data_IF_096769142867
#
_entry.id   IF_096769142867
#
_cell.length_a   1.000
_cell.length_b   1.000
_cell.length_c   1.000
_cell.angle_alpha   90.00
_cell.angle_beta   90.00
_cell.angle_gamma   90.00
#
_symmetry.space_group_name_H-M   'P 1'
#
loop_
_entity.id
_entity.type
_entity.pdbx_description
1 polymer ?
#
# COMPACT_ATOMS: atom_id res chain seq x y z
N UNK A 1 9.03 -5.32 -8.06
CA UNK A 1 9.32 -4.45 -6.72
C UNK A 1 9.50 -5.40 -5.25
N UNK A 2 10.09 -4.67 -4.65
CA UNK A 2 9.76 -5.71 -3.02
C UNK A 2 8.68 -4.66 -2.20
N UNK A 3 8.34 -5.11 -1.65
CA UNK A 3 7.15 -4.21 -0.90
C UNK A 3 8.07 -4.52 0.48
N UNK A 4 8.24 -2.98 1.34
CA UNK A 4 8.21 -3.10 2.80
C UNK A 4 6.94 -2.27 3.15
N UNK A 5 6.78 -2.89 4.42
CA UNK A 5 5.63 -2.31 5.53
C UNK A 5 6.24 -1.88 7.09
N UNK A 6 5.91 -0.38 7.04
CA UNK A 6 6.02 -0.28 8.67
C UNK A 6 5.35 -1.00 9.66
N UNK A 7 5.92 -0.90 10.53
CA UNK A 7 5.17 -1.89 11.23
C UNK A 7 3.81 -0.98 11.57
N UNK A 8 3.62 0.31 12.11
CA UNK A 8 1.71 0.58 12.02
C UNK A 8 1.09 0.71 10.83
N UNK A 9 1.66 -0.11 9.62
CA UNK A 9 0.98 -0.16 8.20
C UNK A 9 0.45 -1.32 8.65
N UNK A 10 1.39 -2.45 8.75
CA UNK A 10 1.71 -3.85 9.25
C UNK A 10 0.10 -4.18 10.62
N UNK A 11 0.24 -3.27 10.93
CA UNK A 11 -0.62 -3.61 12.36
C UNK A 11 -2.33 -3.57 11.76
N UNK A 12 -2.13 -2.36 11.39
CA UNK A 12 -3.86 -1.76 10.25
C UNK A 12 -3.85 -3.31 9.58
N UNK A 13 -3.13 -4.32 8.74
CA UNK A 13 -3.75 -5.48 8.34
C UNK A 13 -3.83 -6.39 8.70
N UNK A 14 -3.52 -6.57 10.45
CA UNK A 14 -3.97 -7.37 11.16
C UNK A 14 -5.57 -7.48 11.94
N UNK A 15 -5.65 -6.18 11.42
CA UNK A 15 -7.48 -5.51 12.44
C UNK A 15 -7.95 -5.35 11.42
N UNK A 16 -7.53 -5.17 10.16
CA UNK A 16 -8.79 -4.90 9.61
C UNK A 16 -10.01 -6.31 9.05
N UNK A 17 -11.23 -6.21 8.78
CA UNK A 17 -12.01 -7.45 7.97
C UNK A 17 -11.15 -7.85 6.88
N UNK A 18 -11.63 -9.13 6.31
CA UNK A 18 -11.08 -10.02 5.52
C UNK A 18 -11.58 -9.52 4.33
N UNK A 19 -12.39 -8.53 3.66
CA UNK A 19 -13.14 -7.70 2.81
C UNK A 19 -12.03 -6.63 2.59
N UNK A 20 -11.52 -6.00 3.63
CA UNK A 20 -10.49 -4.73 3.89
C UNK A 20 -9.23 -5.05 3.42
N UNK A 21 -8.74 -6.16 3.67
CA UNK A 21 -7.31 -6.92 3.80
C UNK A 21 -7.22 -7.71 2.65
N UNK A 22 -8.11 -8.13 1.61
CA UNK A 22 -8.02 -8.03 0.05
C UNK A 22 -7.98 -7.65 -0.32
N UNK A 23 -8.84 -6.31 -0.46
CA UNK A 23 -8.65 -4.88 -0.88
C UNK A 23 -7.23 -4.30 -0.87
N UNK A 24 -6.70 -4.56 0.29
CA UNK A 24 -4.85 -3.80 0.36
C UNK A 24 -4.07 -4.67 -0.17
N UNK A 25 -4.75 -5.78 -0.66
CA UNK A 25 -3.22 -6.75 -1.44
C UNK A 25 -3.49 -6.19 -2.44
N UNK A 26 -4.40 -5.91 -2.87
CA UNK A 26 -5.50 -5.72 -4.40
C UNK A 26 -4.35 -4.15 -4.95
N UNK A 27 -4.35 -3.22 -3.77
CA UNK A 27 -3.48 -2.29 -4.19
C UNK A 27 -2.05 -2.37 -3.80
N UNK A 28 -1.72 -3.60 -3.11
CA UNK A 28 0.01 -3.52 -3.03
C UNK A 28 0.08 -4.05 -4.21
N UNK A 29 -0.39 -4.96 -4.96
CA UNK A 29 -0.70 -5.82 -6.40
C UNK A 29 -0.21 -4.63 -7.46
N UNK A 30 -1.35 -3.45 -7.32
CA UNK A 30 -1.37 -2.52 -8.11
C UNK A 30 -0.24 -1.61 -8.82
N UNK A 31 0.36 -1.40 -7.50
CA UNK A 31 1.18 -0.74 -7.26
C UNK A 31 2.64 -1.41 -7.56
N UNK A 32 3.16 -2.51 -7.25
CA UNK A 32 4.11 -3.29 -8.09
C UNK A 32 3.94 -4.03 -9.27
N UNK A 33 2.61 -3.70 -9.53
CA UNK A 33 2.73 -3.57 -11.29
C UNK A 33 3.11 -2.46 -11.93
N UNK A 34 3.02 -1.57 -11.70
CA UNK A 34 3.09 -0.14 -11.80
C UNK A 34 4.37 0.26 -12.00
N UNK A 35 5.44 -0.31 -12.97
CA UNK A 35 6.87 -0.09 -13.53
C UNK A 35 7.13 1.25 -14.13
N UNK A 36 6.12 1.80 -14.66
CA UNK A 36 6.33 2.85 -15.56
C UNK A 36 6.26 4.29 -14.79
N UNK A 37 5.84 4.12 -13.39
CA UNK A 37 6.02 5.11 -12.45
C UNK A 37 6.91 5.47 -11.83
N UNK A 38 7.76 5.91 -12.20
CA UNK A 38 8.86 6.76 -11.56
C UNK A 38 8.45 7.98 -10.36
N UNK A 39 7.26 7.07 -9.35
CA UNK A 39 6.46 8.11 -8.83
C UNK A 39 7.42 8.58 -7.58
N UNK A 40 7.06 10.18 -7.17
CA UNK A 40 8.02 10.99 -6.10
C UNK A 40 8.19 10.52 -5.16
N UNK A 41 8.74 11.08 -4.36
CA UNK A 41 9.14 10.44 -2.98
C UNK A 41 8.09 10.51 -2.12
N UNK A 42 7.19 10.63 -2.27
CA UNK A 42 5.58 10.04 -1.81
C UNK A 42 4.49 10.17 -2.63
N UNK A 43 3.76 9.29 -2.47
CA UNK A 43 2.55 8.70 -3.53
C UNK A 43 1.47 7.76 -2.41
N UNK A 44 0.18 7.90 -3.21
CA UNK A 44 -1.21 6.85 -2.53
C UNK A 44 -1.84 6.28 -4.16
N UNK A 45 -2.21 5.42 -3.28
CA UNK A 45 -2.65 4.12 -3.98
C UNK A 45 -4.46 4.35 -3.47
N UNK A 46 -5.56 4.18 -3.80
CA UNK A 46 -6.80 4.40 -3.49
C UNK A 46 -7.79 3.51 -4.19
N UNK A 47 -8.56 2.58 -2.92
CA UNK A 47 -9.49 1.71 -3.44
C UNK A 47 -10.69 1.99 -3.60
N UNK A 48 -11.86 1.35 -3.11
CA UNK A 48 -13.20 1.66 -2.97
C UNK A 48 -13.34 2.08 -1.54
N UNK A 49 -12.65 1.66 -0.60
CA UNK A 49 -12.41 2.17 0.63
C UNK A 49 -11.18 1.76 1.33
N UNK A 50 -10.67 1.55 0.85
CA UNK A 50 -8.88 1.48 1.29
C UNK A 50 -7.76 2.11 1.08
N UNK A 51 -6.90 3.06 1.43
CA UNK A 51 -5.77 3.75 1.09
C UNK A 51 -4.67 2.81 1.29
N UNK A 52 -3.47 3.65 0.40
CA UNK A 52 -1.81 3.39 0.85
C UNK A 52 -1.60 4.84 0.36
N UNK A 53 -0.33 5.21 1.42
CA UNK A 53 0.38 5.88 1.27
C UNK A 53 1.87 5.64 1.07
N UNK A 54 2.65 5.99 0.44
CA UNK A 54 3.72 4.65 0.26
C UNK A 54 5.01 5.93 -1.05
N UNK A 55 6.14 5.64 -0.53
CA UNK A 55 7.41 5.79 -1.36
C UNK A 55 8.15 4.87 -2.24
N UNK A 56 9.07 4.66 -2.82
CA UNK A 56 9.45 4.36 -4.24
C UNK A 56 10.90 4.38 -3.90
N UNK A 57 11.76 3.89 -3.80
CA UNK A 57 13.15 3.87 -3.53
C UNK A 57 14.00 2.70 -4.04
N UNK A 58 14.15 2.96 -5.70
CA UNK A 58 14.88 2.20 -6.82
C UNK A 58 13.84 1.20 -6.69
N UNK A 59 14.15 -0.47 -6.59
CA UNK A 59 13.61 -1.60 -6.14
C UNK A 59 12.76 -2.00 -5.29
N UNK A 60 12.20 -0.97 -3.92
CA UNK A 60 11.86 -1.33 -2.94
C UNK A 60 10.36 -0.11 -2.95
N UNK A 61 9.41 -0.43 -2.46
CA UNK A 61 8.13 0.16 -2.55
C UNK A 61 7.79 0.24 -1.37
N UNK A 62 7.77 1.30 -0.17
CA UNK A 62 8.06 1.47 1.51
C UNK A 62 6.42 2.44 1.43
N UNK A 63 5.57 0.89 2.64
CA UNK A 63 4.10 1.24 3.15
C UNK A 63 3.98 2.11 4.03
N UNK A 64 4.17 3.70 3.88
CA UNK A 64 4.53 4.29 5.25
C UNK A 64 2.78 4.50 5.88
N UNK A 65 1.71 4.26 5.47
CA UNK A 65 0.14 4.64 5.73
C UNK A 65 -0.72 3.36 4.92
N UNK A 66 -1.53 2.96 5.88
CA UNK A 66 -2.83 2.01 5.39
C UNK A 66 -3.89 2.55 6.32
N UNK A 67 -4.88 2.48 5.59
CA UNK A 67 -6.37 2.62 6.39
C UNK A 67 -7.54 2.63 5.51
N UNK A 68 -8.71 2.09 6.22
CA UNK A 68 -9.79 2.00 5.10
C UNK A 68 -11.15 2.70 6.18
N UNK A 69 -11.86 3.89 5.37
CA UNK A 69 -12.76 4.31 5.58
C UNK A 69 -13.69 2.99 5.63
N UNK A 70 -14.67 3.32 6.83
CA UNK A 70 -15.59 2.68 7.05
C UNK A 70 -16.83 3.60 7.12
#
# INVERSE_FOLDING_TARGET
MRVELIQRAANVLLDVPDEMHEEIMTLIDAITEDTETQAPDLAGAFGEWCWLVYTVHGDVIEVLDVGCAR
#
